data_IF_798331809162
#
_entry.id   IF_798331809162
#
_cell.length_a   1.000
_cell.length_b   1.000
_cell.length_c   1.000
_cell.angle_alpha   90.00
_cell.angle_beta   90.00
_cell.angle_gamma   90.00
#
_symmetry.space_group_name_H-M   'P 1'
#
loop_
_entity.id
_entity.type
_entity.pdbx_description
1 polymer ?
#
# COMPACT_ATOMS: atom_id res chain seq x y z
N UNK A 1 9.47 37.98 -22.61
CA UNK A 1 10.70 37.44 -22.05
C UNK A 1 11.07 36.52 -22.62
N UNK A 2 12.46 36.12 -23.20
CA UNK A 2 13.22 35.37 -23.55
C UNK A 2 12.82 33.58 -23.46
N UNK A 3 12.09 32.74 -24.05
CA UNK A 3 11.94 31.87 -23.71
C UNK A 3 13.74 30.73 -23.51
N UNK A 4 14.30 30.71 -22.31
CA UNK A 4 15.44 29.78 -22.42
C UNK A 4 15.47 28.36 -22.79
N UNK A 5 15.86 28.07 -24.17
CA UNK A 5 16.37 26.70 -24.64
C UNK A 5 16.74 25.64 -23.85
N UNK A 6 16.04 24.97 -23.55
CA UNK A 6 16.68 23.57 -22.40
C UNK A 6 17.71 23.10 -23.65
N UNK A 7 18.81 22.77 -23.39
CA UNK A 7 20.30 22.44 -24.15
C UNK A 7 20.05 20.81 -24.43
N UNK A 8 19.80 20.29 -25.64
CA UNK A 8 19.90 19.00 -25.91
C UNK A 8 20.70 18.41 -25.48
N UNK A 9 22.15 18.82 -25.52
CA UNK A 9 23.19 18.06 -24.99
C UNK A 9 23.12 17.31 -23.96
N UNK A 10 22.60 17.63 -22.33
CA UNK A 10 22.27 17.37 -21.15
C UNK A 10 21.55 16.17 -21.61
N UNK A 11 20.53 15.79 -22.70
CA UNK A 11 19.44 14.62 -22.97
C UNK A 11 20.35 13.43 -23.67
N UNK A 12 21.25 13.40 -24.84
CA UNK A 12 21.98 12.68 -24.86
C UNK A 12 22.86 12.33 -23.89
N UNK A 13 23.83 12.71 -23.11
CA UNK A 13 24.41 11.90 -21.97
C UNK A 13 23.38 11.43 -21.59
N UNK A 14 22.73 11.61 -20.72
CA UNK A 14 21.84 10.76 -19.91
C UNK A 14 20.83 9.72 -20.72
N UNK A 15 20.78 9.61 -21.95
CA UNK A 15 19.97 9.20 -22.42
C UNK A 15 21.12 7.39 -22.40
N UNK A 16 22.29 7.95 -22.88
CA UNK A 16 23.80 7.05 -22.70
C UNK A 16 24.33 6.95 -21.48
N UNK A 17 23.63 7.80 -20.45
CA UNK A 17 23.80 6.82 -18.91
C UNK A 17 22.73 5.62 -18.85
N UNK A 18 21.42 6.25 -19.18
CA UNK A 18 20.52 5.04 -18.81
C UNK A 18 20.83 3.80 -19.70
N UNK A 19 20.84 3.83 -21.13
CA UNK A 19 21.50 2.98 -22.02
C UNK A 19 22.72 1.34 -20.86
N UNK A 20 23.35 2.71 -20.87
CA UNK A 20 24.90 1.58 -19.82
C UNK A 20 24.12 0.93 -18.41
N UNK A 21 23.53 1.90 -17.87
CA UNK A 21 22.29 1.55 -16.59
C UNK A 21 21.45 0.11 -16.73
N UNK A 22 21.19 0.65 -18.13
CA UNK A 22 20.14 -0.71 -18.28
C UNK A 22 21.10 -1.76 -19.02
N UNK A 23 21.75 -1.90 -19.93
CA UNK A 23 22.96 -2.86 -20.07
C UNK A 23 23.62 -3.56 -18.97
N UNK A 24 24.31 -2.85 -17.99
CA UNK A 24 24.12 -3.67 -17.07
C UNK A 24 23.67 -4.29 -16.14
N UNK A 25 22.38 -3.79 -16.00
CA UNK A 25 21.13 -4.64 -15.46
C UNK A 25 20.74 -6.08 -15.99
N UNK A 26 20.98 -6.18 -17.19
CA UNK A 26 20.71 -6.86 -18.61
C UNK A 26 21.39 -8.17 -18.50
N UNK A 27 22.90 -7.97 -18.22
CA UNK A 27 24.29 -8.91 -18.40
C UNK A 27 24.29 -9.31 -17.08
N UNK A 28 23.96 -8.58 -15.43
CA UNK A 28 23.70 -9.21 -14.31
C UNK A 28 23.86 -10.83 -14.50
N UNK A 29 24.85 -11.49 -13.34
CA UNK A 29 24.57 -12.67 -13.01
C UNK A 29 23.34 -12.12 -11.80
N UNK A 30 22.73 -13.16 -11.42
CA UNK A 30 21.39 -13.89 -10.32
C UNK A 30 21.65 -13.06 -8.68
N UNK A 31 23.67 -13.57 -8.61
CA UNK A 31 23.80 -13.66 -7.45
C UNK A 31 24.21 -11.70 -7.60
N UNK A 32 24.78 -11.25 -8.42
CA UNK A 32 25.11 -9.88 -8.69
C UNK A 32 24.00 -9.05 -8.36
N UNK A 33 22.98 -9.59 -9.05
CA UNK A 33 21.32 -9.04 -9.04
C UNK A 33 21.52 -8.81 -7.68
N UNK A 34 21.08 -10.19 -7.02
CA UNK A 34 20.74 -10.17 -5.32
C UNK A 34 21.59 -9.52 -4.76
N UNK A 35 22.60 -9.55 -4.63
CA UNK A 35 23.58 -8.76 -3.91
C UNK A 35 23.39 -7.11 -4.11
N UNK A 36 22.97 -6.90 -5.26
CA UNK A 36 22.83 -5.10 -5.39
C UNK A 36 20.85 -4.69 -4.76
N UNK A 37 20.10 -6.08 -4.81
CA UNK A 37 18.94 -5.51 -4.52
C UNK A 37 18.73 -5.47 -3.05
N UNK A 38 19.85 -6.89 -2.06
CA UNK A 38 19.92 -6.60 -0.94
C UNK A 38 20.22 -5.24 -0.21
N UNK A 39 21.52 -4.40 -0.80
CA UNK A 39 22.18 -3.13 -1.06
C UNK A 39 21.34 -2.16 -0.66
N UNK A 40 20.14 -2.43 -1.74
CA UNK A 40 18.98 -1.59 -1.90
C UNK A 40 17.88 -1.67 -1.05
N UNK A 41 17.83 -2.94 -0.12
CA UNK A 41 17.11 -2.44 1.04
C UNK A 41 17.24 -2.29 2.18
N UNK A 42 18.56 -2.60 2.50
CA UNK A 42 19.46 -1.87 3.46
C UNK A 42 19.13 -0.37 3.40
N UNK A 43 19.53 0.08 2.32
CA UNK A 43 19.21 1.83 2.03
C UNK A 43 18.08 2.31 2.08
N UNK A 44 16.80 0.99 2.09
CA UNK A 44 15.80 1.48 2.23
C UNK A 44 15.34 1.68 3.29
N UNK A 45 15.65 0.76 4.04
CA UNK A 45 15.47 0.50 5.56
C UNK A 45 15.81 1.50 6.58
N UNK A 46 17.22 1.93 6.33
CA UNK A 46 17.98 2.90 7.02
C UNK A 46 16.99 4.76 6.74
N UNK A 47 16.38 4.35 5.73
CA UNK A 47 15.96 6.12 5.13
C UNK A 47 14.35 6.07 5.87
N UNK A 48 14.11 5.11 6.47
CA UNK A 48 12.83 5.26 6.94
C UNK A 48 12.76 5.65 8.56
N UNK A 49 13.54 5.79 8.81
CA UNK A 49 13.81 6.88 10.31
C UNK A 49 13.74 8.36 10.39
N UNK A 50 13.64 8.80 9.18
CA UNK A 50 13.34 10.66 9.66
C UNK A 50 12.12 10.99 9.03
N UNK A 51 11.97 11.85 9.81
CA UNK A 51 10.48 12.61 10.23
C UNK A 51 9.30 12.29 9.11
N UNK A 52 9.24 11.46 8.11
CA UNK A 52 8.26 11.82 7.18
C UNK A 52 7.23 10.53 7.11
N UNK A 53 7.33 9.98 8.21
CA UNK A 53 6.54 8.60 7.81
C UNK A 53 4.96 8.92 7.69
N UNK A 54 4.62 9.79 8.32
CA UNK A 54 2.56 10.13 8.13
C UNK A 54 2.78 10.74 6.42
N UNK A 55 3.71 12.05 6.33
CA UNK A 55 3.35 12.11 4.69
C UNK A 55 3.16 10.69 3.93
N UNK A 56 4.95 9.89 3.92
CA UNK A 56 4.65 8.76 3.16
C UNK A 56 3.77 8.33 2.79
N UNK A 57 3.03 7.73 4.33
CA UNK A 57 2.23 6.79 4.42
C UNK A 57 0.83 7.38 3.94
N UNK A 58 0.42 8.50 4.20
CA UNK A 58 -0.78 9.35 3.58
C UNK A 58 -0.39 8.92 1.63
N UNK A 59 0.70 9.46 1.23
CA UNK A 59 0.61 9.43 -0.43
C UNK A 59 0.96 7.70 -0.42
N UNK A 60 0.98 6.61 0.19
CA UNK A 60 1.19 5.66 -0.03
C UNK A 60 -0.27 4.88 -0.19
N UNK A 61 -1.14 5.55 0.54
CA UNK A 61 -2.67 5.20 0.44
C UNK A 61 -3.24 5.88 -0.57
N UNK A 62 -3.34 7.12 -1.07
CA UNK A 62 -3.55 7.35 -1.72
C UNK A 62 -3.71 6.92 -3.19
N UNK A 63 -1.97 6.89 -3.60
CA UNK A 63 -1.84 5.81 -4.49
C UNK A 63 -2.46 4.69 -4.63
N UNK A 64 -2.95 3.82 -3.13
CA UNK A 64 -3.39 2.86 -3.32
C UNK A 64 -5.08 2.67 -3.52
N UNK A 65 -5.60 3.91 -3.37
CA UNK A 65 -6.94 3.74 -3.24
C UNK A 65 -7.04 4.73 -5.49
N UNK A 66 -5.80 5.31 -5.75
CA UNK A 66 -6.15 5.53 -7.31
C UNK A 66 -6.15 4.64 -7.97
N UNK A 67 -5.07 3.21 -7.92
CA UNK A 67 -4.87 1.92 -8.14
C UNK A 67 -6.29 1.32 -8.50
N UNK A 68 -6.95 1.15 -7.38
CA UNK A 68 -8.05 0.05 -6.72
C UNK A 68 -9.54 1.12 -7.68
N UNK A 69 -9.44 2.54 -7.88
CA UNK A 69 -10.35 3.27 -8.11
C UNK A 69 -10.39 2.77 -10.40
N UNK A 70 -8.71 2.76 -10.85
CA UNK A 70 -8.73 2.55 -12.08
C UNK A 70 -8.89 0.85 -12.30
N UNK A 71 -9.20 0.15 -11.35
CA UNK A 71 -9.05 -1.51 -11.82
C UNK A 71 -10.40 -1.77 -12.35
N UNK A 72 -10.56 -2.93 -13.55
CA UNK A 72 -11.13 -3.46 -13.72
C UNK A 72 -11.85 -4.74 -12.77
N UNK A 73 -13.30 -4.98 -13.39
CA UNK A 73 -13.63 -5.94 -12.89
C UNK A 73 -13.24 -7.33 -12.04
N UNK A 74 -12.85 -7.44 -13.30
CA UNK A 74 -11.88 -8.91 -13.22
C UNK A 74 -10.61 -9.05 -12.44
N UNK A 75 -10.36 -7.63 -12.40
CA UNK A 75 -8.51 -7.53 -11.51
C UNK A 75 -9.44 -7.51 -10.10
N UNK A 76 -10.37 -6.59 -9.41
CA UNK A 76 -10.95 -6.45 -8.23
C UNK A 76 -11.74 -7.63 -8.07
N UNK A 77 -12.23 -9.15 -8.57
CA UNK A 77 -12.27 -10.24 -8.09
C UNK A 77 -11.29 -10.88 -7.82
N UNK A 78 -10.60 -10.71 -8.57
CA UNK A 78 -9.05 -11.48 -8.22
C UNK A 78 -8.63 -11.17 -7.36
N UNK A 79 -8.18 -9.94 -6.44
CA UNK A 79 -7.78 -9.25 -5.47
C UNK A 79 -8.51 -9.48 -4.33
N UNK A 80 -10.23 -9.92 -4.48
CA UNK A 80 -10.62 -9.77 -3.90
C UNK A 80 -10.67 -11.88 -3.06
N UNK A 81 -10.57 -12.07 -3.88
CA UNK A 81 -10.42 -13.60 -3.67
C UNK A 81 -9.17 -14.03 -2.94
N UNK A 82 -7.91 -13.73 -3.61
CA UNK A 82 -6.78 -13.72 -2.79
C UNK A 82 -6.89 -12.75 -1.20
N UNK A 83 -7.24 -12.04 -1.41
CA UNK A 83 -7.93 -11.14 0.26
C UNK A 83 -8.74 -12.04 1.39
N UNK A 84 -9.55 -12.23 0.52
CA UNK A 84 -10.38 -14.00 1.10
C UNK A 84 -9.58 -15.06 1.52
N UNK A 85 -8.91 -15.55 0.45
CA UNK A 85 -8.09 -16.91 0.96
C UNK A 85 -6.89 -16.49 2.19
N UNK A 86 -6.41 -15.48 1.91
CA UNK A 86 -5.19 -15.26 3.07
C UNK A 86 -6.00 -14.96 4.37
N UNK A 87 -7.33 -14.12 4.02
CA UNK A 87 -7.89 -14.09 5.78
C UNK A 87 -8.60 -15.55 5.96
N UNK A 88 -9.03 -16.94 5.44
CA UNK A 88 -9.13 -18.12 5.62
C UNK A 88 -8.04 -18.56 6.13
N UNK A 89 -6.73 -18.40 5.55
CA UNK A 89 -5.31 -18.82 6.29
C UNK A 89 -4.85 -18.24 7.48
N UNK A 90 -5.51 -17.08 8.22
CA UNK A 90 -5.05 -16.23 9.00
C UNK A 90 -6.01 -16.70 10.22
N UNK A 91 -7.05 -17.19 9.50
CA UNK A 91 -8.17 -18.05 10.51
C UNK A 91 -7.36 -19.09 11.09
N UNK A 92 -7.13 -20.22 10.28
CA UNK A 92 -7.07 -21.37 10.37
C UNK A 92 -5.85 -21.49 11.03
N UNK A 93 -4.59 -20.71 11.32
CA UNK A 93 -3.69 -20.38 12.07
C UNK A 93 -3.32 -19.58 13.18
N UNK A 94 -4.71 -19.10 13.97
CA UNK A 94 -5.35 -18.23 14.86
C UNK A 94 -5.13 -18.99 16.18
N UNK A 95 -4.51 -18.90 16.86
CA UNK A 95 -5.03 -19.49 18.37
C UNK A 95 -6.29 -19.50 19.29
N UNK A 96 -6.60 -20.00 19.99
CA UNK A 96 -7.78 -20.45 20.94
C UNK A 96 -8.48 -18.46 21.67
N UNK A 97 -7.28 -18.25 21.98
CA UNK A 97 -7.21 -16.82 23.09
C UNK A 97 -7.64 -15.68 21.52
N UNK A 98 -6.27 -15.69 20.43
CA UNK A 98 -6.92 -14.87 19.64
C UNK A 98 -8.28 -15.04 18.50
N UNK A 99 -8.78 -15.95 18.74
CA UNK A 99 -9.94 -16.32 18.13
C UNK A 99 -11.21 -15.62 19.45
N UNK A 100 -10.99 -15.63 20.62
CA UNK A 100 -12.26 -15.42 21.77
C UNK A 100 -12.02 -13.82 21.88
N UNK A 101 -10.69 -13.18 21.63
CA UNK A 101 -10.29 -12.07 21.55
C UNK A 101 -11.37 -11.34 20.66
N UNK A 102 -11.26 -11.79 19.41
CA UNK A 102 -11.55 -11.35 17.82
C UNK A 102 -13.16 -11.47 18.18
N UNK A 103 -13.59 -12.08 18.79
CA UNK A 103 -15.14 -12.51 19.13
C UNK A 103 -15.45 -11.29 20.05
N UNK A 104 -14.87 -11.29 20.79
CA UNK A 104 -15.27 -10.09 22.24
C UNK A 104 -15.32 -9.03 21.35
N UNK A 105 -14.12 -8.30 20.87
CA UNK A 105 -14.70 -7.05 19.95
C UNK A 105 -14.94 -7.40 19.21
N UNK A 106 -15.54 -8.37 17.95
CA UNK A 106 -16.62 -7.97 17.33
C UNK A 106 -18.06 -8.10 17.72
N UNK A 107 -18.53 -8.73 19.32
CA UNK A 107 -19.88 -8.45 19.82
C UNK A 107 -19.84 -6.94 20.04
N UNK A 108 -18.35 -6.58 21.14
CA UNK A 108 -18.62 -5.00 21.53
C UNK A 108 -18.86 -3.96 20.53
N UNK A 109 -18.12 -4.35 19.42
CA UNK A 109 -18.29 -2.94 18.01
C UNK A 109 -19.67 -3.36 17.95
N UNK A 110 -20.34 -4.36 17.56
CA UNK A 110 -21.65 -4.34 17.27
C UNK A 110 -22.92 -4.04 18.26
N UNK A 111 -22.60 -4.43 19.41
CA UNK A 111 -23.36 -3.78 20.51
C UNK A 111 -23.75 -2.04 20.56
N UNK A 112 -22.09 -2.01 20.32
CA UNK A 112 -21.95 -0.22 20.59
C UNK A 112 -22.74 0.45 18.82
N UNK A 113 -22.27 -0.50 17.97
CA UNK A 113 -23.12 0.61 16.81
C UNK A 113 -24.54 -0.07 17.22
N UNK A 114 -24.98 -0.73 17.18
CA UNK A 114 -26.96 -0.84 17.58
C UNK A 114 -27.35 0.09 18.24
N UNK A 115 -26.83 0.46 19.67
CA UNK A 115 -26.87 1.29 20.26
C UNK A 115 -27.04 2.46 20.22
N UNK A 116 -26.11 3.12 19.18
CA UNK A 116 -25.51 4.35 18.20
C UNK A 116 -26.89 4.41 17.74
N UNK A 117 -27.23 3.21 16.63
CA UNK A 117 -28.51 3.63 15.82
C UNK A 117 -29.70 4.13 16.36
N UNK A 118 -29.93 3.03 17.68
CA UNK A 118 -31.59 3.23 18.89
C UNK A 118 -31.57 4.62 19.03
N UNK A 119 -29.96 5.43 19.41
CA UNK A 119 -29.88 6.71 19.63
C UNK A 119 -30.26 7.77 18.63
N UNK A 120 -29.92 7.59 17.77
CA UNK A 120 -30.18 8.02 16.62
C UNK A 120 -31.49 8.31 16.33
N UNK A 121 -32.17 7.14 16.13
CA UNK A 121 -33.44 6.96 15.96
C UNK A 121 -34.52 7.53 16.82
N UNK A 122 -34.26 7.57 18.42
CA UNK A 122 -34.73 7.87 19.32
C UNK A 122 -34.92 9.51 19.08
N UNK A 123 -33.57 9.86 18.81
CA UNK A 123 -33.42 11.45 18.60
C UNK A 123 -34.45 11.97 17.70
N UNK A 124 -34.49 11.35 16.69
CA UNK A 124 -35.17 11.98 15.35
C UNK A 124 -36.57 11.69 15.47
N UNK A 125 -37.18 10.81 16.60
CA UNK A 125 -38.92 10.38 17.22
C UNK A 125 -39.19 11.85 17.50
N UNK A 126 -38.62 13.25 17.90
CA UNK A 126 -39.04 14.12 18.81
C UNK A 126 -38.70 15.51 18.04
N UNK A 127 -38.37 15.17 17.23
CA UNK A 127 -37.86 16.56 16.06
C UNK A 127 -38.91 16.64 14.99
N UNK A 128 -39.99 15.63 14.71
CA UNK A 128 -41.18 16.02 13.75
C UNK A 128 -42.23 16.40 15.19
#
# INVERSE_FOLDING_TARGET
MPKRKRGITGDVASRREAIRKRERRVVDTEEERSRRLSTMAQRGQDRRAEEQRTCRLSDMAQRGQERRAEETEEQRNRRLAVMGQRSQQRRAVETEEQRKENTFWGNVTFTLETIYVKKINRGRAYEN
#
